data_IF_596579301112
#
_entry.id   IF_596579301112
#
_cell.length_a   1.000
_cell.length_b   1.000
_cell.length_c   1.000
_cell.angle_alpha   90.00
_cell.angle_beta   90.00
_cell.angle_gamma   90.00
#
_symmetry.space_group_name_H-M   'P 1'
#
loop_
_entity.id
_entity.type
_entity.pdbx_description
1 polymer ?
#
# COMPACT_ATOMS: atom_id res chain seq x y z
N UNK A 1 -7.52 6.26 -22.67
CA UNK A 1 -7.41 6.40 -20.84
C UNK A 1 -7.65 5.15 -19.93
N UNK A 2 -7.27 4.50 -19.12
CA UNK A 2 -8.39 3.60 -18.53
C UNK A 2 -8.90 4.43 -17.42
N UNK A 3 -10.50 4.57 -17.61
CA UNK A 3 -11.08 4.66 -16.70
C UNK A 3 -11.61 4.32 -15.57
N UNK A 4 -11.29 3.01 -15.32
CA UNK A 4 -11.76 1.72 -14.48
C UNK A 4 -11.97 2.78 -13.03
N UNK A 5 -10.60 3.25 -12.99
CA UNK A 5 -10.43 3.57 -11.37
C UNK A 5 -10.56 5.22 -11.55
N UNK A 6 -10.30 5.54 -10.13
CA UNK A 6 -9.90 6.93 -10.50
C UNK A 6 -8.64 7.76 -10.21
N UNK A 7 -7.87 6.67 -10.17
CA UNK A 7 -6.31 6.90 -10.12
C UNK A 7 -5.41 5.91 -11.30
N UNK A 8 -4.74 5.81 -11.36
CA UNK A 8 -3.78 5.00 -12.00
C UNK A 8 -3.28 3.91 -10.72
N UNK A 9 -3.10 4.40 -9.82
CA UNK A 9 -3.08 3.42 -8.73
C UNK A 9 -3.73 2.15 -8.98
N UNK A 10 -5.53 2.62 -8.96
CA UNK A 10 -6.14 1.35 -9.50
C UNK A 10 -5.82 0.09 -10.10
N UNK A 11 -5.23 0.37 -10.64
CA UNK A 11 -4.53 -0.59 -12.17
C UNK A 11 -3.39 -1.10 -11.49
N UNK A 12 -2.50 -0.46 -10.47
CA UNK A 12 -1.24 -1.15 -10.12
C UNK A 12 -1.91 -2.29 -9.34
N UNK A 13 -2.66 -2.02 -8.36
CA UNK A 13 -3.39 -3.11 -7.06
C UNK A 13 -4.59 -3.86 -8.06
N UNK A 14 -5.63 -3.93 -8.62
CA UNK A 14 -5.63 -4.63 -9.37
C UNK A 14 -4.72 -5.95 -9.98
N UNK A 15 -3.74 -5.40 -11.10
CA UNK A 15 -2.58 -6.76 -11.37
C UNK A 15 -1.74 -7.68 -10.41
N UNK A 16 -1.95 -6.85 -9.22
CA UNK A 16 -1.35 -7.50 -8.12
C UNK A 16 -2.56 -8.46 -7.33
N UNK A 17 -3.21 -7.83 -6.89
CA UNK A 17 -4.66 -8.46 -6.95
C UNK A 17 -4.87 -10.16 -8.27
N UNK A 18 -4.26 -9.44 -8.82
CA UNK A 18 -4.85 -10.93 -10.47
C UNK A 18 -3.49 -11.68 -9.88
N UNK A 19 -2.44 -11.38 -9.94
CA UNK A 19 -1.47 -11.96 -9.78
C UNK A 19 -1.39 -13.13 -8.62
N UNK A 20 -1.79 -12.25 -7.54
CA UNK A 20 -1.84 -13.01 -6.25
C UNK A 20 -2.76 -13.76 -6.04
N UNK A 21 -4.09 -14.06 -6.83
CA UNK A 21 -5.19 -14.58 -6.48
C UNK A 21 -6.02 -14.28 -4.87
N UNK A 22 -5.27 -13.11 -4.62
CA UNK A 22 -5.93 -12.71 -3.13
C UNK A 22 -7.82 -12.65 -2.77
N UNK A 23 -8.27 -12.91 -2.29
CA UNK A 23 -9.61 -12.76 -2.14
C UNK A 23 -9.89 -11.31 -1.43
N UNK A 24 -11.08 -10.85 -2.09
CA UNK A 24 -11.59 -8.80 -1.68
C UNK A 24 -12.60 -8.87 -0.52
N UNK A 25 -13.38 -10.21 -1.53
CA UNK A 25 -14.95 -10.36 -1.50
C UNK A 25 -15.25 -9.76 0.26
N UNK A 26 -15.85 -9.14 0.36
CA UNK A 26 -16.72 -9.16 1.99
C UNK A 26 -15.23 -8.88 2.97
N UNK A 27 -14.32 -8.26 2.81
CA UNK A 27 -12.93 -7.83 3.63
C UNK A 27 -12.98 -6.50 4.05
N UNK A 28 -12.33 -6.32 5.05
CA UNK A 28 -11.98 -5.17 5.75
C UNK A 28 -10.93 -4.93 5.70
N UNK A 29 -10.40 -3.89 4.90
CA UNK A 29 -8.72 -3.46 4.35
C UNK A 29 -8.68 -1.99 5.24
N UNK A 30 -7.49 -1.60 4.63
CA UNK A 30 -6.92 -0.66 5.45
C UNK A 30 -6.13 -0.32 4.06
N UNK A 31 -5.97 1.05 3.55
CA UNK A 31 -4.99 2.03 2.40
C UNK A 31 -4.02 2.77 3.08
N UNK A 32 -3.35 2.89 3.23
CA UNK A 32 -1.98 3.37 3.84
C UNK A 32 -1.54 4.06 2.79
N UNK A 33 -2.07 5.81 2.69
CA UNK A 33 -1.04 6.51 2.06
C UNK A 33 -2.45 6.60 0.66
N UNK A 34 -3.73 6.90 0.93
CA UNK A 34 -4.73 6.49 0.59
C UNK A 34 -5.09 7.60 -0.91
N UNK A 35 -4.43 9.07 -0.61
CA UNK A 35 -4.57 9.91 -1.99
C UNK A 35 -6.04 10.19 -2.44
N UNK A 36 -5.80 10.32 -3.58
CA UNK A 36 -6.95 10.41 -4.42
C UNK A 36 -8.12 9.09 -4.69
N UNK A 37 -7.56 8.06 -3.81
CA UNK A 37 -8.10 6.47 -3.76
C UNK A 37 -8.24 5.91 -4.98
N UNK A 38 -7.21 5.80 -5.62
CA UNK A 38 -6.68 4.18 -5.87
C UNK A 38 -7.24 2.98 -5.96
N UNK A 39 -6.28 2.79 -5.21
CA UNK A 39 -6.29 1.58 -4.12
C UNK A 39 -7.76 0.84 -3.76
N UNK A 40 -8.02 2.20 -2.48
CA UNK A 40 -9.58 2.13 -2.06
C UNK A 40 -11.00 1.57 -3.12
N UNK A 41 -10.93 2.60 -4.31
CA UNK A 41 -11.41 2.44 -5.48
C UNK A 41 -11.48 0.76 -5.96
N UNK A 42 -10.39 -0.01 -6.46
CA UNK A 42 -10.09 -1.03 -6.87
C UNK A 42 -10.49 -1.85 -5.53
N UNK A 43 -10.33 -2.06 -4.35
CA UNK A 43 -10.78 -2.94 -3.22
C UNK A 43 -12.42 -2.70 -3.23
N UNK A 44 -13.43 -1.50 -3.28
CA UNK A 44 -14.31 -1.66 -3.71
C UNK A 44 -14.91 -2.16 -5.28
N UNK A 45 -14.32 -1.77 -5.85
CA UNK A 45 -14.98 -2.20 -7.19
C UNK A 45 -14.72 -4.09 -7.08
N UNK A 46 -13.52 -4.74 -6.36
CA UNK A 46 -13.16 -6.70 -6.30
C UNK A 46 -14.32 -7.10 -5.04
N UNK A 47 -15.05 -5.66 -4.00
CA UNK A 47 -16.25 -6.28 -3.00
C UNK A 47 -15.65 -6.27 -2.29
N UNK A 48 -14.73 -5.21 -1.52
CA UNK A 48 -14.15 -5.17 -0.37
C UNK A 48 -15.87 -4.49 0.62
N UNK A 49 -15.74 -5.02 1.97
CA UNK A 49 -16.95 -4.65 2.67
C UNK A 49 -16.93 -3.35 3.26
N UNK A 50 -15.75 -2.93 3.81
CA UNK A 50 -15.33 -1.70 4.57
C UNK A 50 -14.08 -1.24 4.01
N UNK A 51 -13.23 -0.08 3.60
CA UNK A 51 -12.01 0.22 3.05
C UNK A 51 -11.50 1.05 4.49
N UNK A 52 -10.52 0.92 5.16
CA UNK A 52 -10.12 2.33 6.40
C UNK A 52 -8.82 2.72 5.27
N UNK A 53 -8.82 4.27 4.92
CA UNK A 53 -7.87 4.88 4.45
C UNK A 53 -7.40 6.40 5.48
N UNK A 54 -5.89 5.99 5.30
CA UNK A 54 -5.22 6.85 5.90
C UNK A 54 -4.47 7.82 4.94
N UNK A 55 -4.31 8.85 5.73
CA UNK A 55 -3.55 9.85 4.79
C UNK A 55 -2.73 10.80 5.44
N UNK A 56 -1.75 11.57 5.21
CA UNK A 56 -1.28 12.23 5.64
C UNK A 56 -1.49 14.32 5.19
N UNK A 57 -2.40 13.89 3.98
CA UNK A 57 -2.55 15.28 3.74
C UNK A 57 -4.16 15.44 3.76
N UNK A 58 -4.87 16.12 3.26
CA UNK A 58 -6.50 16.63 3.18
C UNK A 58 -6.60 16.89 1.90
N UNK A 59 -8.35 16.42 2.30
CA UNK A 59 -9.51 16.71 0.85
C UNK A 59 -8.60 16.38 -0.60
N UNK A 60 -7.90 15.06 -0.38
CA UNK A 60 -7.64 14.60 -1.83
C UNK A 60 -8.26 13.37 -1.75
N UNK A 61 -8.97 12.88 -1.29
CA UNK A 61 -9.91 11.32 -1.61
C UNK A 61 -11.01 12.15 -2.55
N UNK A 62 -11.18 10.95 -3.61
CA UNK A 62 -12.36 11.45 -5.00
C UNK A 62 -13.74 11.55 -4.21
N UNK A 63 -14.50 12.53 -4.63
CA UNK A 63 -15.95 12.63 -3.76
C UNK A 63 -16.74 11.73 -4.13
N UNK A 64 -16.20 10.76 -4.91
CA UNK A 64 -17.40 9.97 -5.69
C UNK A 64 -17.02 8.54 -4.24
N UNK A 65 -16.02 8.58 -3.98
CA UNK A 65 -15.16 7.33 -2.82
C UNK A 65 -15.64 8.27 -1.62
N UNK A 66 -15.86 9.70 -1.37
CA UNK A 66 -15.52 10.16 0.24
C UNK A 66 -17.27 10.22 0.57
N UNK A 67 -18.20 9.89 -0.71
CA UNK A 67 -19.73 9.92 -0.02
C UNK A 67 -20.04 8.42 0.03
N UNK A 68 -18.85 7.53 -0.37
CA UNK A 68 -19.18 5.97 -0.52
C UNK A 68 -19.38 5.45 1.46
N UNK A 69 -20.47 4.50 1.88
CA UNK A 69 -20.80 4.10 3.23
C UNK A 69 -19.60 3.15 3.59
N UNK A 70 -18.85 2.67 2.49
CA UNK A 70 -18.12 1.05 3.03
C UNK A 70 -16.62 2.30 3.20
N UNK A 71 -16.63 3.15 2.88
CA UNK A 71 -15.40 4.16 3.05
C UNK A 71 -15.43 4.89 4.29
N UNK A 72 -14.00 4.74 5.66
CA UNK A 72 -13.58 6.03 6.20
C UNK A 72 -12.60 6.45 5.90
N UNK A 73 -11.92 7.39 6.21
CA UNK A 73 -10.98 8.52 5.76
C UNK A 73 -10.45 9.34 7.46
N UNK A 74 -9.63 8.66 7.63
CA UNK A 74 -8.34 9.37 8.43
C UNK A 74 -7.57 10.35 7.67
N UNK A 75 -7.89 11.64 8.02
CA UNK A 75 -6.97 12.45 7.63
C UNK A 75 -5.84 13.46 8.59
N UNK A 76 -4.91 13.92 8.18
CA UNK A 76 -3.83 14.10 8.95
C UNK A 76 -2.89 13.28 9.69
N UNK A 77 -2.75 11.97 8.75
CA UNK A 77 -2.20 11.00 9.87
C UNK A 77 -1.09 10.55 9.12
N UNK A 78 0.07 10.75 10.56
CA UNK A 78 1.77 10.00 9.55
C UNK A 78 1.78 8.52 9.64
N UNK A 79 1.81 8.37 8.75
CA UNK A 79 1.82 6.33 8.91
C UNK A 79 3.36 6.05 9.19
N UNK A 80 4.16 6.87 9.93
CA UNK A 80 5.39 5.80 10.38
C UNK A 80 4.70 5.85 12.06
N UNK A 81 3.53 7.17 12.32
CA UNK A 81 3.50 6.81 13.86
C UNK A 81 2.07 5.80 13.90
N UNK A 82 1.57 5.10 12.73
CA UNK A 82 0.33 4.38 13.02
C UNK A 82 -0.01 3.01 13.84
N UNK A 83 -1.28 2.78 14.64
CA UNK A 83 -1.28 2.09 15.75
C UNK A 83 -2.68 2.16 15.98
N UNK A 84 -2.98 0.85 16.42
CA UNK A 84 -4.40 0.59 17.00
C UNK A 84 -5.12 1.91 17.60
N UNK A 85 -3.96 2.32 18.71
CA UNK A 85 -4.97 3.62 19.50
C UNK A 85 -5.23 4.93 18.14
N UNK A 86 -4.09 4.98 17.62
CA UNK A 86 -4.13 6.12 16.35
C UNK A 86 -5.48 6.79 15.39
N UNK A 87 -5.75 4.79 15.16
CA UNK A 87 -6.91 4.34 14.22
C UNK A 87 -7.89 4.32 15.28
N UNK A 88 -7.74 4.34 16.41
CA UNK A 88 -9.41 4.35 17.29
C UNK A 88 -10.68 3.49 16.75
N UNK A 89 -11.97 4.04 17.09
CA UNK A 89 -12.70 3.78 16.60
C UNK A 89 -12.57 2.89 15.25
N UNK A 90 -11.67 3.29 14.50
CA UNK A 90 -11.99 2.62 12.96
C UNK A 90 -11.50 1.38 12.83
N UNK A 91 -10.39 0.89 13.50
CA UNK A 91 -9.21 -0.42 14.22
C UNK A 91 -10.99 -1.81 14.33
N UNK A 92 -10.85 -2.32 13.47
CA UNK A 92 -11.50 -3.68 13.27
C UNK A 92 -10.96 -4.05 14.73
N UNK A 93 -11.74 -4.98 15.54
CA UNK A 93 -11.28 -5.51 16.82
C UNK A 93 -10.54 -6.85 16.31
N UNK A 94 -10.79 -7.38 15.51
CA UNK A 94 -10.09 -8.65 14.78
C UNK A 94 -8.98 -8.11 13.61
N UNK A 95 -8.70 -7.26 13.50
CA UNK A 95 -7.40 -6.16 12.71
C UNK A 95 -7.83 -6.44 11.18
N UNK A 96 -7.59 -5.84 10.62
CA UNK A 96 -7.79 -5.73 9.18
C UNK A 96 -7.30 -6.84 8.36
N UNK A 97 -8.04 -7.18 7.37
CA UNK A 97 -8.10 -9.03 6.65
C UNK A 97 -6.93 -8.71 5.18
N UNK A 98 -7.19 -7.15 5.34
CA UNK A 98 -5.91 -6.69 3.99
C UNK A 98 -5.40 -5.44 4.02
N UNK A 99 -4.36 -5.09 4.29
CA UNK A 99 -3.76 -3.98 3.98
C UNK A 99 -3.13 -3.58 3.31
N UNK A 100 -3.06 -2.52 2.41
CA UNK A 100 -2.43 -2.36 1.14
C UNK A 100 -1.56 -0.69 1.25
N UNK A 101 -0.89 -0.60 0.76
CA UNK A 101 -0.14 0.93 0.25
C UNK A 101 0.81 1.54 -0.90
N UNK A 102 0.43 2.36 -0.77
CA UNK A 102 0.90 3.25 -2.02
C UNK A 102 1.12 4.31 -1.44
N UNK A 103 2.87 4.84 -0.81
CA UNK A 103 3.50 5.93 -0.38
C UNK A 103 4.52 6.37 -0.60
N UNK A 104 4.36 7.78 -0.38
CA UNK A 104 6.03 8.06 -1.33
C UNK A 104 6.51 9.13 -0.15
N UNK A 105 7.84 9.10 -0.91
CA UNK A 105 8.50 9.90 0.31
C UNK A 105 9.16 9.58 1.26
N UNK A 106 8.63 8.01 1.55
CA UNK A 106 9.19 7.34 2.99
C UNK A 106 9.92 5.81 2.44
N UNK A 107 10.40 5.16 3.09
CA UNK A 107 10.86 4.10 2.92
C UNK A 107 9.77 3.15 3.64
N UNK A 108 9.61 1.72 3.60
CA UNK A 108 8.89 0.91 3.90
C UNK A 108 9.26 0.14 5.06
N UNK A 109 10.83 0.34 5.28
CA UNK A 109 11.05 0.30 6.46
C UNK A 109 10.38 0.68 7.70
N UNK A 110 10.11 1.95 7.68
CA UNK A 110 10.41 2.62 8.78
C UNK A 110 8.24 2.43 9.21
N UNK A 111 8.00 1.79 8.07
CA UNK A 111 6.23 1.72 8.19
C UNK A 111 5.52 0.12 8.75
N UNK A 112 6.66 -0.82 8.04
CA UNK A 112 6.58 -2.08 8.46
C UNK A 112 6.43 -2.78 9.85
N UNK A 113 7.25 -2.10 10.48
CA UNK A 113 7.12 -2.10 12.55
C UNK A 113 5.91 -2.07 12.87
N UNK A 114 5.09 -1.09 11.96
CA UNK A 114 4.09 -0.90 12.88
C UNK A 114 2.57 -1.88 12.72
N UNK A 115 2.85 -2.49 10.97
CA UNK A 115 1.73 -3.26 10.52
C UNK A 115 1.58 -4.41 10.66
N UNK A 116 2.41 -5.36 11.94
CA UNK A 116 1.84 -6.61 12.45
C UNK A 116 0.27 -6.86 13.57
N UNK A 117 0.69 -5.38 14.36
CA UNK A 117 -0.41 -5.73 15.41
C UNK A 117 -1.67 -5.25 14.94
N UNK A 118 -1.74 -4.40 13.53
CA UNK A 118 -3.19 -4.28 12.74
C UNK A 118 -3.72 -5.19 12.03
N UNK A 119 -2.61 -6.54 11.60
CA UNK A 119 -3.33 -7.64 10.48
C UNK A 119 -3.71 -8.01 11.59
N UNK A 120 -5.05 -8.72 10.83
CA UNK A 120 -5.94 -9.83 11.32
C UNK A 120 -5.04 -11.24 11.09
N UNK A 121 -4.86 -12.12 12.29
CA UNK A 121 -4.47 -13.99 12.12
C UNK A 121 -4.16 -13.96 10.84
N UNK A 122 -5.20 -13.93 9.82
CA UNK A 122 -5.31 -14.60 8.51
C UNK A 122 -5.26 -13.47 7.43
N UNK A 123 -4.78 -12.37 8.24
CA UNK A 123 -4.64 -11.44 7.00
C UNK A 123 -3.68 -11.11 5.97
N UNK A 124 -3.43 -9.92 4.96
CA UNK A 124 -2.10 -10.13 4.43
C UNK A 124 -1.90 -8.57 3.72
N UNK A 125 -1.11 -8.43 3.64
CA UNK A 125 -0.48 -6.96 3.28
C UNK A 125 -0.31 -7.40 1.50
N UNK A 126 0.06 -6.13 0.93
CA UNK A 126 0.58 -6.17 -0.09
C UNK A 126 0.46 -4.44 -0.40
N UNK A 127 2.00 -4.18 -0.51
CA UNK A 127 2.73 -2.89 -0.31
C UNK A 127 3.37 -2.69 -1.63
N UNK A 128 2.91 -1.33 -2.37
CA UNK A 128 3.51 -1.12 -3.53
C UNK A 128 5.16 -0.36 -2.45
N UNK A 129 6.24 -0.98 -3.67
CA UNK A 129 7.65 -0.60 -3.41
C UNK A 129 7.87 0.61 -4.49
N UNK A 130 8.42 1.13 -4.22
CA UNK A 130 8.61 2.80 -4.89
C UNK A 130 10.46 2.78 -4.80
N UNK A 131 11.31 2.26 -6.07
CA UNK A 131 13.05 2.14 -5.99
C UNK A 131 13.37 3.76 -5.03
N UNK A 132 12.97 4.48 -5.75
CA UNK A 132 13.43 5.74 -5.96
C UNK A 132 12.82 6.38 -4.06
N UNK A 133 12.13 6.05 -3.03
CA UNK A 133 12.19 6.11 -1.71
C UNK A 133 13.17 4.69 -1.26
N UNK A 134 13.47 4.03 -1.33
CA UNK A 134 14.33 2.70 -1.05
C UNK A 134 16.01 2.94 -1.25
N UNK A 135 16.45 3.40 -1.71
CA UNK A 135 17.69 3.51 -2.78
C UNK A 135 18.75 4.89 -1.97
N UNK A 136 18.31 6.01 -1.69
CA UNK A 136 19.00 6.69 -0.73
C UNK A 136 19.34 8.00 -1.97
N UNK A 137 19.36 9.14 -1.66
CA UNK A 137 19.31 10.21 -2.40
C UNK A 137 20.37 9.90 -3.34
N UNK A 138 21.59 10.09 -3.09
CA UNK A 138 22.86 9.87 -4.63
C UNK A 138 22.90 8.78 -5.02
N UNK A 139 21.79 7.80 -5.44
CA UNK A 139 21.28 6.66 -5.97
C UNK A 139 19.88 6.69 -7.52
N UNK A 140 19.35 8.04 -7.00
CA UNK A 140 18.41 8.33 -7.57
C UNK A 140 19.41 9.17 -8.53
N UNK A 141 18.69 9.06 -9.72
CA UNK A 141 19.34 9.79 -11.14
C UNK A 141 18.19 10.82 -11.26
N UNK A 142 18.91 11.78 -12.69
CA UNK A 142 17.58 12.87 -13.49
C UNK A 142 16.34 12.66 -13.48
N UNK A 143 15.38 13.17 -12.63
CA UNK A 143 14.02 13.46 -13.34
C UNK A 143 13.65 12.42 -11.64
N UNK A 144 14.74 12.12 -10.66
CA UNK A 144 14.03 11.09 -9.87
C UNK A 144 14.16 10.02 -10.46
N UNK A 145 14.64 9.31 -11.07
CA UNK A 145 14.09 7.85 -11.68
C UNK A 145 16.03 7.21 -11.19
N UNK A 146 15.45 5.56 -10.53
CA UNK A 146 16.50 4.61 -10.65
C UNK A 146 16.61 3.75 -12.41
N UNK A 147 17.68 4.38 -12.31
CA UNK A 147 18.31 3.55 -13.31
C UNK A 147 19.24 2.14 -13.19
N UNK A 148 19.74 1.71 -12.18
CA UNK A 148 20.79 0.82 -12.04
C UNK A 148 20.04 -0.26 -11.25
N UNK A 149 19.62 -1.34 -12.45
CA UNK A 149 18.99 -2.35 -12.77
C UNK A 149 19.41 -3.35 -11.37
N UNK A 150 20.48 -3.00 -10.48
CA UNK A 150 21.21 -3.82 -9.25
C UNK A 150 20.45 -2.99 -8.54
N UNK A 151 20.15 -2.06 -7.96
CA UNK A 151 19.49 -1.30 -7.05
C UNK A 151 18.37 -1.98 -6.56
N UNK A 152 17.49 -2.76 -7.89
CA UNK A 152 16.75 -3.03 -7.42
C UNK A 152 16.48 -4.68 -6.48
N UNK A 153 17.60 -5.07 -6.69
CA UNK A 153 17.91 -6.08 -5.81
C UNK A 153 18.02 -6.11 -4.16
N UNK A 154 18.80 -5.01 -4.22
CA UNK A 154 19.25 -4.62 -3.32
C UNK A 154 18.15 -4.07 -2.14
N UNK A 155 17.03 -3.01 -2.66
CA UNK A 155 15.77 -2.94 -2.45
C UNK A 155 15.10 -4.17 -2.12
N UNK A 156 14.95 -5.31 -2.69
CA UNK A 156 13.94 -6.58 -2.62
C UNK A 156 14.69 -7.16 -1.40
N UNK A 157 16.05 -7.61 -1.13
CA UNK A 157 16.70 -8.23 0.16
C UNK A 157 16.42 -7.20 1.12
N UNK A 158 16.74 -5.81 1.36
CA UNK A 158 16.38 -5.05 2.13
C UNK A 158 15.00 -5.12 3.14
N UNK A 159 13.91 -5.02 2.41
CA UNK A 159 12.50 -5.42 2.52
C UNK A 159 12.01 -6.50 2.74
N UNK A 160 12.85 -7.36 2.24
CA UNK A 160 13.11 -9.10 2.83
C UNK A 160 13.17 -9.21 4.19
N UNK A 161 14.46 -9.25 4.33
CA UNK A 161 14.90 -9.04 5.93
C UNK A 161 13.91 -7.73 6.56
N UNK A 162 13.31 -6.92 6.63
CA UNK A 162 13.30 -6.30 7.55
C UNK A 162 11.57 -6.72 7.82
N UNK A 163 10.84 -7.48 6.84
CA UNK A 163 9.53 -8.07 7.05
C UNK A 163 9.67 -9.47 7.76
N UNK A 164 10.81 -10.30 7.81
CA UNK A 164 11.34 -10.95 8.86
C UNK A 164 11.82 -10.67 10.12
N UNK A 165 12.46 -9.80 10.39
CA UNK A 165 12.35 -9.12 11.15
C UNK A 165 11.17 -8.85 11.95
N UNK A 166 10.67 -8.16 11.65
CA UNK A 166 9.15 -8.05 12.10
C UNK A 166 7.83 -8.89 12.57
N UNK A 167 8.56 -10.35 12.42
CA UNK A 167 7.96 -11.09 12.29
C UNK A 167 6.55 -11.79 11.25
N UNK A 168 7.07 -11.02 9.76
CA UNK A 168 6.16 -11.41 8.77
C UNK A 168 6.53 -12.52 7.99
N UNK A 169 5.80 -13.38 7.21
CA UNK A 169 6.37 -13.95 6.31
C UNK A 169 6.05 -13.58 4.92
N UNK A 170 7.52 -13.13 3.68
CA UNK A 170 7.34 -12.76 2.65
C UNK A 170 6.51 -14.20 1.30
N UNK A 171 5.32 -13.88 1.25
CA UNK A 171 5.09 -14.17 0.20
C UNK A 171 4.91 -14.19 -1.09
N UNK A 172 5.44 -13.01 -1.70
CA UNK A 172 6.07 -12.56 -2.81
C UNK A 172 6.24 -11.66 -3.07
N UNK A 173 7.07 -11.20 -4.41
CA UNK A 173 7.58 -10.06 -4.77
C UNK A 173 7.52 -10.23 -6.69
N UNK A 174 6.38 -8.79 -6.60
CA UNK A 174 5.96 -8.80 -7.80
C UNK A 174 6.22 -7.84 -8.69
N UNK A 175 6.63 -7.49 -9.81
CA UNK A 175 5.90 -6.44 -10.34
C UNK A 175 4.36 -5.81 -10.75
N UNK A 176 5.16 -4.10 -10.47
CA UNK A 176 3.65 -3.78 -11.06
C UNK A 176 3.36 -3.99 -12.50
N UNK A 177 2.08 -3.72 -12.66
CA UNK A 177 2.35 -3.52 -14.28
C UNK A 177 2.53 -2.87 -15.11
N UNK A 178 2.11 -1.43 -14.10
CA UNK A 178 2.45 0.00 -14.84
C UNK A 178 3.73 0.32 -13.87
N UNK A 179 4.21 1.56 -14.80
CA UNK A 179 5.36 2.32 -13.68
C UNK A 179 4.64 3.76 -13.34
N UNK A 180 5.31 4.20 -12.04
CA UNK A 180 5.34 4.92 -11.64
C UNK A 180 4.84 6.63 -12.89
N UNK A 181 4.42 7.14 -12.37
CA UNK A 181 3.78 8.41 -13.11
C UNK A 181 5.32 9.31 -13.27
N UNK A 182 6.41 9.05 -12.71
CA UNK A 182 7.48 9.65 -13.25
C UNK A 182 8.54 8.69 -14.40
N UNK A 183 7.61 7.53 -14.44
CA UNK A 183 8.46 6.34 -15.53
C UNK A 183 9.36 5.02 -14.20
N UNK A 184 9.64 5.45 -12.94
CA UNK A 184 10.17 4.27 -12.28
C UNK A 184 9.10 3.08 -12.29
N UNK A 185 9.95 1.86 -12.27
CA UNK A 185 10.02 0.76 -12.29
C UNK A 185 9.46 0.67 -10.61
N UNK A 186 8.38 -0.12 -10.04
CA UNK A 186 7.68 -0.18 -9.15
C UNK A 186 7.18 -2.02 -8.70
N UNK A 187 7.06 -2.16 -8.31
CA UNK A 187 6.71 -3.66 -7.38
C UNK A 187 6.08 -3.53 -6.30
N UNK A 188 5.38 -4.54 -5.96
CA UNK A 188 4.77 -5.41 -4.32
C UNK A 188 5.24 -6.23 -3.59
N UNK A 189 5.74 -6.23 -2.59
CA UNK A 189 5.77 -7.03 -1.59
C UNK A 189 4.51 -7.53 -1.01
N UNK A 190 4.32 -8.63 -0.90
CA UNK A 190 3.24 -9.27 -0.35
C UNK A 190 3.73 -10.27 0.98
N UNK A 191 2.73 -9.90 2.10
CA UNK A 191 3.49 -10.71 3.49
C UNK A 191 2.31 -11.24 4.06
N UNK A 192 2.62 -12.22 4.84
CA UNK A 192 1.34 -11.93 6.10
C UNK A 192 2.23 -12.89 7.37
N UNK A 193 0.98 -12.45 8.14
CA UNK A 193 1.78 -13.45 9.58
C UNK A 193 2.41 -14.53 9.21
#
# INVERSE_FOLDING_TARGET
ADDRFVSRGGLKLAGALAATGLPVVGKTCLDIGQSTGGFTDCLLQAGARHVVGVDVGHSQLHPRLADDPRVRVLEGINCRTLSAAVLGPAFPASGFDLIVGDLSFISLTLILPNLPELLADVGHLLLLVKPQFEVGAGKVGKGGIVRDAALYGDVERRLRQCARDNGLVVRGWLDSPITGGDGNREFFIWLNK
#
